data_IF_719934600860
#
_entry.id   IF_719934600860
#
_cell.length_a   1.000
_cell.length_b   1.000
_cell.length_c   1.000
_cell.angle_alpha   90.00
_cell.angle_beta   90.00
_cell.angle_gamma   90.00
#
_symmetry.space_group_name_H-M   'P 1'
#
loop_
_entity.id
_entity.type
_entity.pdbx_description
1 polymer ?
#
# COMPACT_ATOMS: atom_id res chain seq x y z
N UNK A 1 -0.38 -16.11 -6.74
CA UNK A 1 -0.66 -15.14 -8.41
C UNK A 1 -2.44 -14.71 -8.21
N UNK A 2 -2.86 -15.36 -8.47
CA UNK A 2 -4.08 -15.48 -9.13
C UNK A 2 -4.85 -14.40 -7.84
N UNK A 3 -4.71 -14.93 -6.74
CA UNK A 3 -5.51 -13.80 -5.20
C UNK A 3 -4.83 -12.98 -4.98
N UNK A 4 -3.19 -12.93 -5.55
CA UNK A 4 -2.86 -11.14 -5.18
C UNK A 4 -3.35 -10.40 -6.27
N UNK A 5 -3.67 -11.02 -7.53
CA UNK A 5 -3.49 -9.94 -8.63
C UNK A 5 -5.63 -9.30 -8.56
N UNK A 6 -6.53 -10.35 -7.92
CA UNK A 6 -7.24 -10.37 -7.63
C UNK A 6 -7.85 -8.99 -6.59
N UNK A 7 -7.09 -9.02 -5.24
CA UNK A 7 -6.89 -8.65 -4.42
C UNK A 7 -6.44 -6.96 -4.60
N UNK A 8 -5.40 -7.16 -5.59
CA UNK A 8 -4.34 -5.96 -6.13
C UNK A 8 -5.67 -5.01 -6.68
N UNK A 9 -6.90 -5.61 -7.93
CA UNK A 9 -7.92 -5.06 -8.32
C UNK A 9 -9.15 -4.52 -7.71
N UNK A 10 -9.29 -5.73 -6.83
CA UNK A 10 -10.56 -5.29 -5.84
C UNK A 10 -10.13 -4.08 -4.91
N UNK A 11 -9.24 -3.89 -4.00
CA UNK A 11 -8.66 -3.09 -3.18
C UNK A 11 -7.96 -1.63 -3.90
N UNK A 12 -7.87 -1.93 -5.38
CA UNK A 12 -6.95 -0.76 -5.66
C UNK A 12 -5.16 -0.64 -5.04
N UNK A 13 -4.40 -1.87 -4.53
CA UNK A 13 -3.01 -1.75 -4.33
C UNK A 13 -2.08 -2.57 -4.97
N UNK A 14 -0.92 -2.60 -4.53
CA UNK A 14 0.05 -3.41 -4.76
C UNK A 14 0.47 -4.44 -3.88
N UNK A 15 0.39 -5.46 -4.69
CA UNK A 15 1.55 -6.50 -3.39
C UNK A 15 2.74 -6.82 -3.39
N UNK A 16 3.14 -6.86 -2.21
CA UNK A 16 4.64 -7.08 -2.60
C UNK A 16 5.18 -8.70 -3.17
N UNK A 17 6.01 -9.20 -3.26
CA UNK A 17 6.78 -9.94 -4.07
C UNK A 17 6.79 -10.73 -2.75
N UNK A 18 5.90 -12.04 -3.51
CA UNK A 18 5.81 -13.42 -2.28
C UNK A 18 4.55 -13.02 -1.64
N UNK A 19 3.83 -12.35 -1.59
CA UNK A 19 2.68 -11.83 -0.70
C UNK A 19 1.65 -12.55 -0.86
N UNK A 20 1.19 -12.99 0.30
CA UNK A 20 0.07 -14.07 0.90
C UNK A 20 -1.39 -13.39 1.49
N UNK A 21 -2.58 -13.54 1.41
CA UNK A 21 -3.27 -13.36 2.34
C UNK A 21 -3.03 -12.93 3.57
N UNK A 22 -3.26 -11.64 4.30
CA UNK A 22 -2.92 -11.33 5.40
C UNK A 22 -1.65 -10.56 5.72
N UNK A 23 -0.91 -10.98 4.79
CA UNK A 23 0.38 -9.44 4.25
C UNK A 23 0.14 -8.44 4.31
N UNK A 24 0.59 -7.40 4.94
CA UNK A 24 0.71 -6.00 4.49
C UNK A 24 0.60 -5.90 2.45
N UNK A 25 -0.24 -4.57 2.04
CA UNK A 25 -0.25 -4.59 0.82
C UNK A 25 0.48 -3.18 0.10
N UNK A 26 1.08 -2.69 -0.51
CA UNK A 26 1.93 -1.17 -0.87
C UNK A 26 0.66 -0.48 -1.33
N UNK A 27 0.78 0.45 -1.01
CA UNK A 27 0.05 1.99 -1.08
C UNK A 27 0.55 1.93 -2.39
N UNK A 28 -0.56 2.51 -3.29
CA UNK A 28 -0.01 3.29 -4.84
C UNK A 28 1.07 4.38 -4.80
N UNK A 29 1.98 4.53 -5.75
CA UNK A 29 2.98 5.79 -5.03
C UNK A 29 2.51 6.96 -5.80
N UNK A 30 2.88 7.92 -4.76
CA UNK A 30 1.98 9.30 -5.44
C UNK A 30 2.49 9.64 -6.76
N UNK A 31 1.31 10.37 -7.47
CA UNK A 31 1.47 10.84 -9.02
C UNK A 31 2.16 12.22 -9.35
N UNK A 32 2.27 12.52 -8.05
CA UNK A 32 2.68 14.56 -7.95
C UNK A 32 3.48 14.32 -6.77
N UNK A 33 4.61 15.57 -6.77
CA UNK A 33 5.25 15.87 -5.83
C UNK A 33 3.98 16.42 -4.33
N UNK A 34 2.91 16.88 -4.98
CA UNK A 34 2.01 17.55 -3.66
C UNK A 34 1.25 16.10 -3.31
N UNK A 35 1.20 15.13 -3.44
CA UNK A 35 0.63 13.91 -3.28
C UNK A 35 1.47 12.92 -2.55
N UNK A 36 3.17 13.22 -2.81
CA UNK A 36 3.92 12.50 -1.91
C UNK A 36 4.17 13.32 -0.83
N UNK A 37 3.82 14.76 -0.29
CA UNK A 37 4.11 15.63 0.69
C UNK A 37 2.98 14.77 1.66
N UNK A 38 2.07 15.48 1.33
CA UNK A 38 0.21 14.67 1.76
C UNK A 38 1.08 13.23 2.68
N UNK A 39 1.50 12.29 1.86
CA UNK A 39 1.86 10.78 2.15
C UNK A 39 3.00 10.45 3.38
N UNK A 40 3.90 11.66 2.90
CA UNK A 40 4.97 11.24 4.21
C UNK A 40 4.73 12.02 5.18
N UNK A 41 3.98 13.41 5.07
CA UNK A 41 3.44 13.71 6.62
C UNK A 41 1.62 12.83 7.20
N UNK A 42 0.98 12.36 6.14
CA UNK A 42 0.23 11.39 7.01
C UNK A 42 0.43 10.10 7.52
N UNK A 43 1.73 9.41 6.94
CA UNK A 43 1.96 8.28 7.37
C UNK A 43 1.96 7.47 8.50
N UNK A 44 2.02 8.71 9.41
CA UNK A 44 1.66 8.18 11.24
C UNK A 44 -0.28 7.94 11.25
N UNK A 45 -0.43 7.70 10.26
CA UNK A 45 -2.51 8.40 10.28
C UNK A 45 -2.76 6.32 9.74
N UNK A 46 -3.22 5.76 10.39
CA UNK A 46 -3.42 4.76 10.27
C UNK A 46 -2.76 3.52 9.82
N UNK A 47 -1.32 3.61 10.78
CA UNK A 47 -1.03 2.04 10.70
C UNK A 47 0.27 2.10 9.24
N UNK A 48 0.08 3.25 8.60
CA UNK A 48 1.08 2.91 7.68
C UNK A 48 2.46 3.42 7.59
N UNK A 49 3.34 2.38 7.11
CA UNK A 49 4.72 2.19 7.52
C UNK A 49 5.72 2.94 6.19
N UNK A 50 5.87 3.67 6.02
CA UNK A 50 6.92 4.03 4.36
C UNK A 50 8.41 3.45 4.96
N UNK A 51 8.75 2.74 4.19
CA UNK A 51 10.54 2.80 3.74
C UNK A 51 11.26 3.99 3.16
N UNK A 52 9.74 4.77 2.66
CA UNK A 52 10.90 5.73 1.49
C UNK A 52 9.71 6.59 1.09
N UNK A 53 9.35 8.07 0.70
CA UNK A 53 8.33 8.39 0.03
C UNK A 53 7.30 7.95 -1.40
N UNK A 54 7.90 7.15 -2.11
CA UNK A 54 7.41 6.35 -2.64
C UNK A 54 6.80 4.86 -2.13
N UNK A 55 7.39 4.40 -1.37
CA UNK A 55 6.78 2.87 -0.72
C UNK A 55 6.29 2.69 0.78
N UNK A 56 5.14 2.73 0.74
CA UNK A 56 4.50 2.32 1.97
C UNK A 56 3.91 1.41 2.37
N UNK A 57 3.34 0.83 3.15
CA UNK A 57 3.02 -0.54 3.80
C UNK A 57 1.61 0.15 4.42
N UNK A 58 0.31 -0.67 4.10
CA UNK A 58 -0.29 -0.60 4.83
C UNK A 58 -1.28 -1.81 5.42
N UNK A 59 -1.93 -2.42 6.44
CA UNK A 59 -2.74 -3.46 6.58
C UNK A 59 -4.14 -3.42 6.08
N UNK A 60 -4.23 -4.77 5.49
CA UNK A 60 -5.19 -5.03 4.57
C UNK A 60 -6.08 -5.96 5.13
N UNK A 61 -7.30 -4.71 5.87
CA UNK A 61 -8.55 -5.47 6.42
C UNK A 61 -9.10 -6.53 5.16
N UNK A 62 -9.18 -8.04 5.12
CA UNK A 62 -9.66 -8.35 4.18
C UNK A 62 -11.15 -8.69 5.44
N UNK A 63 -12.60 -8.17 5.12
CA UNK A 63 -13.48 -9.02 5.28
C UNK A 63 -14.22 -10.06 4.54
#
# INVERSE_FOLDING_TARGET
MLIAMQTADKHNVATPADWKPGDDVIVPPPGSCGTAKERVEGADKEGVKCLDWFICFKPLKLK
#
